data_IF_519548688802
#
_entry.id   IF_519548688802
#
_cell.length_a   1.000
_cell.length_b   1.000
_cell.length_c   1.000
_cell.angle_alpha   90.00
_cell.angle_beta   90.00
_cell.angle_gamma   90.00
#
_symmetry.space_group_name_H-M   'P 1'
#
loop_
_entity.id
_entity.type
_entity.pdbx_description
1 polymer ?
#
# COMPACT_ATOMS: atom_id res chain seq x y z
N UNK A 1 11.27 -18.85 16.28
CA UNK A 1 11.15 -18.22 14.88
C UNK A 1 10.07 -16.92 14.88
N UNK A 2 10.50 -15.76 14.36
CA UNK A 2 9.09 -15.08 14.44
C UNK A 2 8.21 -15.69 12.40
N UNK A 3 7.18 -15.98 12.40
CA UNK A 3 7.23 -16.24 11.19
C UNK A 3 6.26 -14.71 10.20
N UNK A 4 6.67 -14.84 8.69
CA UNK A 4 6.45 -13.68 7.94
C UNK A 4 5.01 -12.81 8.43
N UNK A 5 3.68 -13.62 8.96
CA UNK A 5 2.76 -13.02 9.15
C UNK A 5 2.77 -12.75 10.58
N UNK A 6 3.86 -13.11 11.58
CA UNK A 6 3.52 -12.16 13.07
C UNK A 6 4.65 -11.31 12.78
N UNK A 7 6.07 -11.27 11.59
CA UNK A 7 6.15 -9.95 11.42
C UNK A 7 5.76 -8.84 10.82
N UNK A 8 4.53 -9.59 10.21
CA UNK A 8 3.98 -8.28 9.50
C UNK A 8 2.50 -7.66 10.77
N UNK A 9 2.15 -8.66 11.21
CA UNK A 9 1.18 -8.21 12.32
C UNK A 9 2.00 -7.15 13.26
N UNK A 10 3.01 -7.74 13.49
CA UNK A 10 3.79 -6.96 14.64
C UNK A 10 4.62 -5.39 14.47
N UNK A 11 4.59 -5.52 12.67
CA UNK A 11 5.35 -4.16 12.13
C UNK A 11 7.03 -4.34 12.30
N UNK A 12 7.09 -5.29 12.36
CA UNK A 12 8.69 -5.65 12.90
C UNK A 12 9.87 -5.53 11.75
N UNK A 13 10.95 -4.16 11.90
CA UNK A 13 11.48 -3.72 11.09
C UNK A 13 12.85 -5.00 10.97
N UNK A 14 13.20 -4.98 12.14
CA UNK A 14 14.12 -6.20 12.30
C UNK A 14 14.22 -7.15 11.25
N UNK A 15 13.03 -7.76 11.34
CA UNK A 15 12.90 -9.03 10.19
C UNK A 15 12.77 -8.60 9.03
N UNK A 16 12.07 -7.67 8.77
CA UNK A 16 12.11 -7.34 7.29
C UNK A 16 13.42 -6.71 6.51
N UNK A 17 14.30 -5.83 7.43
CA UNK A 17 15.90 -5.23 7.26
C UNK A 17 16.87 -6.88 6.91
N UNK A 18 16.22 -7.77 7.88
CA UNK A 18 17.03 -9.12 7.70
C UNK A 18 16.78 -9.61 6.41
N UNK A 19 15.52 -9.82 5.84
CA UNK A 19 15.06 -10.27 4.69
C UNK A 19 15.39 -9.65 3.93
N UNK A 20 15.39 -8.22 3.88
CA UNK A 20 15.70 -7.32 2.74
C UNK A 20 17.18 -7.60 2.36
N UNK A 21 18.29 -7.73 3.47
CA UNK A 21 19.49 -7.61 3.01
C UNK A 21 19.91 -9.55 2.26
N UNK A 22 19.15 -10.07 2.52
CA UNK A 22 19.16 -11.27 1.31
C UNK A 22 18.75 -10.91 0.19
N UNK A 23 17.75 -10.12 -0.03
CA UNK A 23 17.53 -10.10 -1.57
C UNK A 23 18.35 -9.66 -2.43
N UNK A 24 17.68 -9.54 -3.84
CA UNK A 24 18.43 -9.18 -5.10
C UNK A 24 18.55 -7.42 -4.99
N UNK A 25 19.74 -6.55 -4.83
CA UNK A 25 18.67 -5.17 -4.91
C UNK A 25 17.92 -5.23 -6.50
N UNK A 26 18.48 -5.74 -7.52
CA UNK A 26 17.69 -5.39 -8.70
C UNK A 26 16.45 -5.71 -8.72
N UNK A 27 16.02 -7.26 -7.85
CA UNK A 27 14.63 -8.19 -8.29
C UNK A 27 13.94 -7.45 -7.20
N UNK A 28 14.55 -6.78 -6.11
CA UNK A 28 13.52 -5.86 -5.59
C UNK A 28 13.12 -5.11 -5.83
N UNK A 29 13.59 -4.15 -6.60
CA UNK A 29 13.76 -3.02 -7.55
C UNK A 29 12.55 -3.14 -8.84
N UNK A 30 12.62 -4.50 -9.33
CA UNK A 30 11.60 -4.79 -10.42
C UNK A 30 10.22 -5.04 -9.67
N UNK A 31 10.59 -5.96 -8.41
CA UNK A 31 9.16 -6.24 -7.97
C UNK A 31 8.42 -4.59 -7.53
N UNK A 32 9.37 -3.75 -7.36
CA UNK A 32 8.83 -2.44 -7.04
C UNK A 32 7.91 -1.92 -8.21
N UNK A 33 8.62 -1.89 -9.15
CA UNK A 33 8.18 -1.29 -10.27
C UNK A 33 7.54 -1.91 -10.87
N UNK A 34 6.78 -3.24 -10.93
CA UNK A 34 5.28 -3.98 -11.02
C UNK A 34 4.61 -3.45 -10.45
N UNK A 35 4.91 -2.66 -9.30
CA UNK A 35 3.35 -1.80 -8.56
C UNK A 35 3.68 -0.58 -8.83
N UNK A 36 4.10 0.18 -10.23
CA UNK A 36 4.61 1.13 -10.86
C UNK A 36 4.92 2.53 -10.21
N UNK A 37 5.82 1.97 -9.20
CA UNK A 37 7.11 2.95 -8.48
C UNK A 37 8.04 3.02 -9.57
N UNK A 38 8.49 4.47 -9.48
CA UNK A 38 9.41 4.83 -10.83
C UNK A 38 8.58 4.97 -12.54
N UNK A 39 7.31 4.67 -12.38
CA UNK A 39 6.52 4.55 -13.17
C UNK A 39 5.32 5.67 -13.58
N UNK A 40 5.44 5.87 -14.60
CA UNK A 40 3.65 6.88 -14.79
C UNK A 40 2.63 6.57 -14.45
N UNK A 41 2.01 6.39 -13.34
CA UNK A 41 0.37 5.92 -13.38
C UNK A 41 -0.42 6.55 -14.46
N UNK A 42 -1.35 5.61 -15.05
CA UNK A 42 -2.21 5.94 -16.48
C UNK A 42 -3.40 6.93 -15.70
N UNK A 43 -3.13 8.08 -15.54
CA UNK A 43 -4.02 8.90 -14.88
C UNK A 43 -4.13 10.47 -15.45
N UNK A 44 -5.17 11.08 -15.92
CA UNK A 44 -5.21 11.93 -17.00
C UNK A 44 -4.96 12.75 -15.88
N UNK A 45 -4.88 13.40 -14.72
CA UNK A 45 -4.61 14.60 -13.47
C UNK A 45 -3.21 14.61 -13.04
N UNK A 46 -2.69 15.97 -12.79
CA UNK A 46 -1.51 15.84 -11.75
C UNK A 46 -1.41 15.11 -10.62
N UNK A 47 -0.49 14.84 -10.28
CA UNK A 47 0.25 13.91 -9.23
C UNK A 47 1.66 13.70 -9.28
N UNK A 48 1.91 13.54 -7.94
CA UNK A 48 3.71 13.35 -7.97
C UNK A 48 3.69 11.41 -8.14
N UNK A 49 5.24 11.41 -9.12
CA UNK A 49 5.58 9.80 -9.16
C UNK A 49 5.91 9.62 -7.60
N UNK A 50 5.74 8.26 -7.36
CA UNK A 50 6.60 7.64 -6.10
C UNK A 50 7.64 6.98 -6.60
N UNK A 51 8.56 7.32 -5.68
CA UNK A 51 10.13 6.68 -6.42
C UNK A 51 10.84 5.52 -5.56
N UNK A 52 11.64 4.64 -5.89
CA UNK A 52 12.22 3.34 -4.85
C UNK A 52 13.60 3.70 -6.14
N UNK A 53 14.74 3.80 -5.20
CA UNK A 53 15.82 4.08 -5.86
C UNK A 53 16.94 3.16 -5.06
N UNK A 54 16.78 1.40 -5.29
CA UNK A 54 17.46 0.83 -5.00
C UNK A 54 18.45 0.01 -6.14
N UNK A 55 19.57 0.07 -6.24
CA UNK A 55 20.40 -0.68 -7.41
C UNK A 55 21.54 -1.83 -6.84
N UNK A 56 22.25 -2.09 -8.05
CA UNK A 56 23.47 -3.11 -7.88
C UNK A 56 24.17 -1.91 -6.80
N UNK A 57 24.57 -1.00 -6.73
CA UNK A 57 25.66 -0.04 -6.21
C UNK A 57 25.15 0.27 -4.94
N UNK A 58 23.79 0.31 -4.22
CA UNK A 58 23.09 0.40 -2.97
C UNK A 58 24.15 -0.34 -1.92
N UNK A 59 24.12 0.08 -1.09
CA UNK A 59 24.77 -0.12 0.29
C UNK A 59 23.74 -1.09 0.96
N UNK A 60 24.14 -2.35 1.54
CA UNK A 60 23.56 -3.33 2.57
C UNK A 60 22.46 -2.79 3.71
N UNK A 61 22.95 -1.34 4.16
CA UNK A 61 22.47 -0.28 4.89
C UNK A 61 21.30 0.20 4.08
N UNK A 62 21.39 0.88 2.95
CA UNK A 62 20.18 1.30 2.43
C UNK A 62 19.04 0.26 1.77
N UNK A 63 19.69 -0.81 1.09
CA UNK A 63 18.84 -2.11 1.29
C UNK A 63 17.94 -2.37 2.48
N UNK A 64 18.72 -2.51 3.49
CA UNK A 64 18.15 -2.83 4.69
C UNK A 64 16.77 -2.10 5.54
N UNK A 65 17.39 -0.45 5.03
CA UNK A 65 15.95 0.61 5.24
C UNK A 65 14.62 0.27 4.37
N UNK A 66 15.44 0.20 2.93
CA UNK A 66 13.97 0.26 2.50
C UNK A 66 13.46 -1.08 2.08
N UNK A 67 13.53 -1.67 2.87
CA UNK A 67 13.16 -3.35 3.34
C UNK A 67 12.07 -3.05 4.01
N UNK A 68 11.77 -2.12 5.00
CA UNK A 68 10.92 -1.76 5.86
C UNK A 68 10.17 -0.38 5.56
N UNK A 69 10.25 0.13 4.31
CA UNK A 69 9.87 1.50 3.83
C UNK A 69 10.52 2.55 4.46
N UNK A 70 11.63 2.27 4.95
CA UNK A 70 12.69 4.22 5.11
C UNK A 70 13.11 4.32 4.01
N UNK A 71 14.83 5.14 4.60
CA UNK A 71 15.53 5.77 3.41
C UNK A 71 14.99 6.70 2.35
N UNK A 72 15.19 6.22 1.13
CA UNK A 72 15.02 6.74 0.23
C UNK A 72 13.54 6.89 -0.94
N UNK A 73 12.90 5.63 -0.21
CA UNK A 73 11.42 5.29 -0.62
C UNK A 73 10.34 6.61 -0.68
N UNK A 74 9.84 6.97 -1.84
CA UNK A 74 8.51 8.02 -1.36
C UNK A 74 7.33 7.31 -2.05
N UNK A 75 6.78 7.63 -1.51
CA UNK A 75 5.22 6.78 -2.04
C UNK A 75 4.02 7.87 -1.41
N UNK A 76 2.96 8.45 -3.01
CA UNK A 76 2.00 8.98 -2.61
C UNK A 76 0.90 8.17 -2.05
N UNK A 77 -0.31 8.70 -1.54
CA UNK A 77 -1.39 8.02 -1.09
C UNK A 77 -2.32 7.51 -1.92
N UNK A 78 -2.36 8.31 -3.14
CA UNK A 78 -2.28 7.14 -4.36
C UNK A 78 -1.56 6.14 -4.77
N UNK A 79 -0.88 6.13 -4.89
CA UNK A 79 0.18 5.15 -5.14
C UNK A 79 -0.33 3.86 -4.17
N UNK A 80 -0.47 3.84 -2.79
CA UNK A 80 -0.27 3.21 -1.39
C UNK A 80 -1.98 2.75 -1.61
N UNK A 81 -2.90 3.41 -1.89
CA UNK A 81 -4.19 3.14 -2.20
C UNK A 81 -4.07 1.94 -3.69
N UNK A 82 -3.55 1.99 -4.40
CA UNK A 82 -4.03 1.08 -5.78
C UNK A 82 -2.76 -0.13 -5.13
N UNK A 83 -1.59 0.11 -4.30
CA UNK A 83 -0.88 -1.34 -3.54
C UNK A 83 -2.18 -1.98 -3.00
N UNK A 84 -3.16 -1.63 -2.12
CA UNK A 84 -3.71 -1.57 -1.27
C UNK A 84 -5.33 -2.67 -2.13
N UNK A 85 -5.36 -1.84 -3.14
CA UNK A 85 -6.43 -2.15 -3.87
C UNK A 85 -6.06 -3.71 -4.86
N UNK A 86 -4.73 -3.36 -5.57
CA UNK A 86 -4.19 -4.64 -5.76
C UNK A 86 -4.40 -6.27 -5.28
N UNK A 87 -4.02 -6.05 -3.96
CA UNK A 87 -4.36 -7.13 -2.78
C UNK A 87 -5.59 -7.88 -2.73
N UNK A 88 -6.59 -6.66 -3.07
CA UNK A 88 -7.83 -6.44 -1.93
C UNK A 88 -8.74 -7.16 -3.92
N UNK A 89 -8.01 -7.20 -5.13
CA UNK A 89 -8.34 -7.47 -6.22
C UNK A 89 -7.83 -8.70 -7.03
N UNK A 90 -7.42 -9.38 -5.97
CA UNK A 90 -6.29 -10.94 -6.31
C UNK A 90 -5.25 -10.66 -7.34
N UNK A 91 -4.32 -10.05 -7.27
CA UNK A 91 -3.21 -9.07 -7.47
C UNK A 91 -3.21 -8.44 -8.88
N UNK A 92 -4.47 -7.69 -9.35
CA UNK A 92 -4.60 -7.14 -10.60
C UNK A 92 -4.63 -5.90 -10.29
N UNK A 93 -3.76 -5.06 -10.54
CA UNK A 93 -4.08 -2.75 -10.32
C UNK A 93 -5.13 -2.84 -11.42
N UNK A 94 -6.18 -1.93 -10.97
CA UNK A 94 -6.83 -1.21 -11.76
C UNK A 94 -6.43 0.26 -11.95
N UNK A 95 -6.65 0.38 -13.75
CA UNK A 95 -6.32 2.02 -13.86
C UNK A 95 -7.30 2.96 -13.12
N UNK A 96 -6.70 3.79 -12.12
CA UNK A 96 -7.48 4.80 -11.15
C UNK A 96 -8.25 5.76 -12.67
N UNK A 97 -9.72 6.19 -12.53
CA UNK A 97 -10.27 7.32 -13.18
C UNK A 97 -11.63 7.74 -12.41
N UNK A 98 -11.87 8.95 -12.60
CA UNK A 98 -12.71 9.88 -12.10
C UNK A 98 -13.54 10.49 -12.60
N UNK A 99 -13.93 9.99 -14.01
CA UNK A 99 -14.86 9.98 -15.29
C UNK A 99 -15.77 8.30 -15.29
N UNK A 100 -17.24 8.49 -15.05
CA UNK A 100 -18.05 7.61 -15.51
C UNK A 100 -18.22 7.52 -16.37
N UNK A 101 -19.01 8.37 -17.05
CA UNK A 101 -19.55 9.22 -18.30
C UNK A 101 -19.27 9.66 -18.79
N UNK A 102 -19.40 10.31 -19.87
CA UNK A 102 -19.75 11.73 -20.46
C UNK A 102 -21.07 11.36 -21.36
N UNK A 103 -21.88 12.66 -20.94
CA UNK A 103 -23.20 12.79 -21.64
C UNK A 103 -23.85 13.71 -22.06
N UNK A 104 -24.61 14.12 -23.07
CA UNK A 104 -25.38 15.27 -23.99
C UNK A 104 -25.78 16.21 -23.18
N UNK A 105 -26.17 16.93 -24.04
CA UNK A 105 -26.81 18.09 -23.66
C UNK A 105 -28.57 17.88 -23.05
N UNK A 106 -29.30 16.12 -23.84
CA UNK A 106 -30.20 15.68 -23.17
C UNK A 106 -30.23 14.27 -22.35
N UNK A 107 -28.76 14.34 -22.15
CA UNK A 107 -28.94 13.30 -21.18
C UNK A 107 -28.61 11.94 -21.62
N UNK A 108 -28.11 11.83 -22.69
CA UNK A 108 -28.02 10.44 -23.65
C UNK A 108 -26.14 10.57 -23.42
N UNK A 109 -25.86 8.89 -23.10
CA UNK A 109 -24.47 8.60 -22.78
C UNK A 109 -23.48 8.44 -24.64
N UNK A 110 -22.54 9.59 -24.46
CA UNK A 110 -22.06 9.82 -25.52
C UNK A 110 -20.64 8.66 -25.23
N UNK A 111 -19.98 8.83 -24.28
CA UNK A 111 -18.99 8.10 -23.30
C UNK A 111 -19.05 7.46 -22.56
N UNK A 112 -18.71 5.90 -22.49
CA UNK A 112 -18.44 5.20 -21.11
C UNK A 112 -16.92 4.88 -20.79
N UNK A 113 -16.69 5.12 -19.13
CA UNK A 113 -15.25 5.10 -18.69
C UNK A 113 -15.25 3.36 -18.02
N UNK A 114 -14.74 2.18 -18.90
CA UNK A 114 -15.16 1.70 -18.55
C UNK A 114 -13.58 0.60 -17.42
N UNK A 115 -13.86 0.09 -16.18
CA UNK A 115 -12.42 -0.74 -15.82
C UNK A 115 -11.47 -1.54 -16.67
N UNK A 116 -10.13 -0.64 -16.39
CA UNK A 116 -9.13 -1.23 -16.89
C UNK A 116 -8.04 -1.65 -16.30
N UNK A 117 -7.57 -2.85 -16.10
CA UNK A 117 -6.12 -3.38 -15.66
C UNK A 117 -4.81 -2.46 -16.36
N UNK A 118 -4.32 -2.35 -15.06
CA UNK A 118 -2.84 -1.28 -15.42
C UNK A 118 -2.01 -2.14 -15.11
N UNK A 119 -1.79 -3.19 -14.37
CA UNK A 119 -0.61 -4.20 -13.89
C UNK A 119 -1.12 -5.27 -13.33
N UNK A 120 -0.25 -5.87 -13.07
CA UNK A 120 -0.50 -7.29 -12.14
C UNK A 120 0.42 -7.26 -11.73
N UNK A 121 1.03 -7.15 -10.88
CA UNK A 121 2.05 -7.00 -9.58
C UNK A 121 2.06 -8.44 -8.96
N UNK A 122 1.05 -9.37 -8.45
CA UNK A 122 1.59 -10.27 -7.76
C UNK A 122 0.31 -11.59 -8.25
N UNK A 123 0.58 -12.76 -8.60
CA UNK A 123 -0.19 -13.89 -8.82
C UNK A 123 -1.27 -13.79 -7.37
N UNK A 124 -2.40 -13.99 -7.92
CA UNK A 124 -3.63 -14.71 -7.27
C UNK A 124 -3.60 -15.28 -5.95
N UNK A 125 -2.71 -15.69 -5.91
CA UNK A 125 -2.38 -16.95 -4.09
C UNK A 125 -1.49 -15.97 -3.50
N UNK A 126 -0.23 -15.45 -4.22
CA UNK A 126 0.04 -13.93 -3.24
C UNK A 126 -0.40 -12.80 -2.73
N UNK A 127 -1.74 -12.67 -3.65
CA UNK A 127 -2.33 -11.23 -2.80
C UNK A 127 -3.65 -12.40 -1.99
N UNK A 128 -4.10 -13.21 -1.80
CA UNK A 128 -4.66 -14.22 -1.31
C UNK A 128 -4.06 -14.35 0.10
N UNK A 129 -2.92 -14.67 0.19
CA UNK A 129 -2.09 -14.92 1.10
C UNK A 129 -1.80 -13.62 1.78
N UNK A 130 -1.21 -12.23 1.44
CA UNK A 130 -1.03 -11.02 1.55
C UNK A 130 -2.07 -10.72 2.27
N UNK A 131 -3.34 -10.38 1.60
CA UNK A 131 -4.60 -10.01 2.92
C UNK A 131 -4.94 -11.44 3.58
N UNK A 132 -4.57 -12.26 4.14
CA UNK A 132 -4.89 -13.02 4.99
C UNK A 132 -4.08 -12.59 6.54
N UNK A 133 -2.35 -11.99 5.99
CA UNK A 133 -1.69 -11.09 6.66
C UNK A 133 -1.82 -10.43 6.95
N UNK A 134 -2.82 -9.17 6.33
CA UNK A 134 -3.44 -7.59 6.66
C UNK A 134 -4.39 -7.58 6.99
N UNK A 135 -5.28 -8.99 7.03
CA UNK A 135 -6.49 -9.49 8.00
C UNK A 135 -6.26 -9.55 9.43
N UNK A 136 -4.90 -10.24 9.44
CA UNK A 136 -4.39 -10.48 11.12
C UNK A 136 -3.35 -9.12 11.34
N UNK A 137 -3.33 -8.18 10.90
CA UNK A 137 -2.58 -6.81 11.29
C UNK A 137 -3.48 -6.13 12.00
N UNK A 138 -5.10 -6.22 11.23
CA UNK A 138 -5.98 -5.78 12.06
C UNK A 138 -6.92 -6.16 12.93
N UNK A 139 -7.12 -7.25 13.24
CA UNK A 139 -7.36 -8.47 13.79
C UNK A 139 -6.76 -8.51 15.29
N UNK A 140 -5.30 -9.05 14.95
CA UNK A 140 -4.36 -9.01 16.20
C UNK A 140 -3.20 -8.26 16.25
N UNK A 141 -3.04 -7.07 15.52
CA UNK A 141 -1.65 -6.86 15.28
C UNK A 141 -1.98 -4.85 15.24
N UNK A 142 -0.51 -4.25 15.03
CA UNK A 142 -0.85 -2.67 14.87
C UNK A 142 -2.08 -1.96 14.45
N UNK A 143 -3.09 -2.69 13.47
CA UNK A 143 -3.91 -2.09 13.27
C UNK A 143 -5.18 -2.26 13.75
N UNK A 144 -5.28 -2.78 15.14
CA UNK A 144 -6.58 -3.17 15.88
C UNK A 144 -7.72 -2.04 16.01
N UNK A 145 -6.77 -0.58 15.62
CA UNK A 145 -8.06 0.39 15.72
C UNK A 145 -8.73 0.68 14.53
N UNK A 146 -8.56 -0.36 13.27
CA UNK A 146 -9.34 -0.58 11.97
C UNK A 146 -10.10 -1.28 12.56
N UNK A 147 -10.55 -1.91 13.66
CA UNK A 147 -11.79 -3.12 13.46
C UNK A 147 -12.83 -2.57 13.59
N UNK A 148 -13.66 -3.48 12.83
CA UNK A 148 -15.50 -3.13 13.07
C UNK A 148 -16.38 -4.33 13.65
N UNK A 149 -17.10 -3.99 14.03
CA UNK A 149 -17.84 -5.13 14.70
C UNK A 149 -18.85 -5.56 13.51
N UNK A 150 -18.70 -4.99 12.49
CA UNK A 150 -19.98 -5.35 11.06
C UNK A 150 -19.21 -6.15 9.83
N UNK A 151 -17.65 -5.74 9.62
CA UNK A 151 -17.04 -6.57 8.27
C UNK A 151 -15.65 -6.75 9.34
N UNK A 152 -14.92 -7.29 8.39
CA UNK A 152 -13.49 -7.82 8.58
C UNK A 152 -12.63 -6.68 7.85
N UNK A 153 -11.97 -5.70 8.18
CA UNK A 153 -10.84 -5.26 7.58
C UNK A 153 -9.50 -6.15 7.28
N UNK A 154 -8.78 -5.26 6.28
CA UNK A 154 -7.20 -6.01 6.58
C UNK A 154 -6.55 -4.34 5.96
N UNK A 155 -5.21 -4.54 6.35
CA UNK A 155 -4.43 -3.58 6.22
C UNK A 155 -3.15 -3.35 6.95
N UNK A 156 -2.61 -2.35 6.50
CA UNK A 156 -1.08 -2.06 7.04
C UNK A 156 -0.90 -0.83 7.69
N UNK A 157 -0.46 -0.68 9.06
CA UNK A 157 0.24 0.34 9.25
C UNK A 157 1.19 1.37 9.20
N UNK A 158 2.04 2.31 9.00
CA UNK A 158 3.00 2.64 9.21
C UNK A 158 3.53 3.82 10.16
N UNK A 159 4.63 4.03 10.20
CA UNK A 159 5.29 5.19 10.92
C UNK A 159 6.60 5.55 9.98
N UNK A 160 6.35 6.28 9.70
CA UNK A 160 7.57 6.66 8.45
C UNK A 160 8.38 8.02 8.87
N UNK A 161 9.74 8.24 9.03
CA UNK A 161 10.10 8.82 9.63
C UNK A 161 10.43 10.21 8.31
N UNK A 162 10.38 11.25 8.77
CA UNK A 162 10.67 12.31 7.82
C UNK A 162 11.99 12.93 8.26
N UNK A 163 12.35 13.11 9.32
CA UNK A 163 13.53 14.09 9.77
C UNK A 163 14.43 13.29 10.51
N UNK A 164 15.56 14.07 10.95
CA UNK A 164 16.27 13.40 11.79
C UNK A 164 16.57 13.27 13.61
N UNK A 165 15.16 14.05 13.53
CA UNK A 165 14.55 14.52 15.09
C UNK A 165 14.01 12.93 15.60
N UNK A 166 13.14 12.02 14.76
CA UNK A 166 12.34 10.57 14.70
C UNK A 166 10.61 11.21 14.42
N UNK A 167 10.48 12.23 14.16
CA UNK A 167 9.19 12.90 13.70
C UNK A 167 8.91 12.03 12.74
N UNK A 168 7.61 11.50 13.05
CA UNK A 168 7.02 10.46 12.06
C UNK A 168 5.76 10.98 11.12
N UNK A 169 5.52 10.25 9.92
CA UNK A 169 4.15 10.53 9.27
C UNK A 169 3.12 9.11 9.33
N UNK A 170 1.80 9.62 9.96
CA UNK A 170 1.36 8.24 10.52
C UNK A 170 0.63 7.72 9.37
N UNK A 171 0.38 6.42 8.62
CA UNK A 171 -0.01 5.89 7.61
C UNK A 171 -0.54 4.63 7.97
N UNK A 172 -1.83 4.43 7.29
CA UNK A 172 -2.77 3.01 7.13
C UNK A 172 -2.95 3.09 5.71
N UNK A 173 -2.88 1.72 5.01
CA UNK A 173 -3.06 1.67 3.64
C UNK A 173 -4.43 0.27 4.42
N UNK A 174 -5.60 -0.08 3.56
CA UNK A 174 -6.12 -1.34 3.76
C UNK A 174 -7.16 -1.40 2.56
N UNK A 175 -8.04 -2.09 2.71
CA UNK A 175 -9.55 -2.23 1.93
C UNK A 175 -10.46 -3.57 3.16
N UNK A 176 -11.44 -3.14 2.68
CA UNK A 176 -12.37 -3.78 3.38
C UNK A 176 -13.85 -3.59 2.57
N UNK A 177 -14.96 -5.04 2.91
CA UNK A 177 -15.00 -6.20 3.56
C UNK A 177 -13.56 -6.94 3.27
N UNK A 178 -12.77 -7.81 3.93
CA UNK A 178 -11.85 -8.27 3.57
C UNK A 178 -12.07 -9.50 3.03
N UNK A 179 -13.25 -10.37 2.75
CA UNK A 179 -13.74 -11.40 1.96
C UNK A 179 -14.23 -11.42 0.58
N UNK A 180 -15.02 -10.05 0.53
CA UNK A 180 -15.31 -9.10 -0.84
C UNK A 180 -14.97 -7.75 -0.72
N UNK A 181 -13.87 -7.43 -1.01
CA UNK A 181 -13.28 -6.11 -0.60
C UNK A 181 -13.94 -5.20 -1.78
N UNK A 182 -14.93 -3.77 -1.54
CA UNK A 182 -15.54 -2.99 -2.16
C UNK A 182 -15.14 -1.42 -1.97
N UNK A 183 -14.13 -1.26 -0.67
CA UNK A 183 -12.89 -0.25 -1.05
C UNK A 183 -11.85 -0.32 -0.53
N UNK A 184 -10.87 0.40 -1.27
CA UNK A 184 -9.41 0.45 -0.70
C UNK A 184 -8.87 1.85 -0.26
N UNK A 185 -8.60 1.91 0.95
CA UNK A 185 -7.96 3.07 1.54
C UNK A 185 -6.47 3.55 1.34
N UNK A 186 -6.06 4.23 1.35
CA UNK A 186 -4.80 4.75 1.91
C UNK A 186 -4.70 6.35 2.64
N UNK A 187 -4.89 6.46 4.01
CA UNK A 187 -4.32 7.59 4.87
C UNK A 187 -2.97 7.64 5.20
N UNK A 188 -3.01 9.28 5.17
CA UNK A 188 -1.85 9.72 6.06
C UNK A 188 -2.15 11.06 6.69
N UNK A 189 -1.14 11.21 7.66
CA UNK A 189 -1.34 12.59 8.41
C UNK A 189 -0.03 12.69 8.36
N UNK A 190 0.17 14.18 8.33
CA UNK A 190 1.76 14.32 8.06
C UNK A 190 1.46 14.79 9.38
N UNK A 191 3.16 14.70 10.15
CA UNK A 191 3.72 14.66 11.68
C UNK A 191 2.73 13.64 12.44
N UNK A 192 1.58 13.20 12.36
CA UNK A 192 0.87 12.56 13.13
C UNK A 192 1.56 11.00 13.73
N UNK A 193 2.62 11.07 14.03
CA UNK A 193 3.64 10.10 14.73
C UNK A 193 2.73 8.27 14.35
N UNK A 194 2.33 8.12 14.99
CA UNK A 194 1.97 6.76 15.42
C UNK A 194 0.68 6.42 14.09
N UNK A 195 0.98 5.73 13.13
CA UNK A 195 -0.06 5.19 12.03
C UNK A 195 -0.97 4.04 12.72
N UNK A 196 -0.63 3.54 13.65
CA UNK A 196 -1.98 2.89 14.42
C UNK A 196 -3.07 3.34 15.46
N UNK A 197 -2.55 4.49 15.66
CA UNK A 197 -3.30 5.29 16.80
C UNK A 197 -3.94 6.88 15.83
N UNK A 198 -3.21 6.98 14.97
CA UNK A 198 -3.56 8.52 14.37
C UNK A 198 -4.28 7.61 13.22
N UNK A 199 -3.55 7.30 12.23
CA UNK A 199 -4.31 6.92 10.28
C UNK A 199 -5.39 6.36 10.54
N UNK A 200 -5.27 4.76 11.56
CA UNK A 200 -6.32 3.42 11.19
C UNK A 200 -7.41 3.99 12.14
N UNK A 201 -7.78 4.57 12.89
CA UNK A 201 -9.47 5.21 13.51
C UNK A 201 -9.77 5.91 12.02
N UNK A 202 -9.28 7.13 11.48
CA UNK A 202 -9.85 7.28 10.44
C UNK A 202 -10.15 6.89 9.12
N UNK A 203 -9.03 5.44 9.04
CA UNK A 203 -9.43 4.24 7.76
C UNK A 203 -10.40 3.70 8.32
N UNK A 204 -11.01 3.39 9.33
CA UNK A 204 -11.86 2.92 9.84
C UNK A 204 -13.52 3.58 9.66
N UNK A 205 -13.07 4.95 9.90
CA UNK A 205 -14.67 6.01 9.66
C UNK A 205 -14.83 6.48 8.61
N UNK A 206 -14.26 5.75 7.47
CA UNK A 206 -14.52 6.07 5.89
C UNK A 206 -15.36 4.64 5.49
#
# INVERSE_FOLDING_TARGET
PMSVRTALEQSCNGFFATIGATLSPTGFRNTCEDFLFNEKLPVDFEYKKSSFSLDSDSSEWDQMQVSFGQGTTLATPLQMALVASSVANGGTMMTPYVLDSVLDGEGNEIKKFLPKSCATPMTAEEAEQLKSYMTSVVSDGTGYLAQSDSYQAAGKTGSAEYDSTGNTHAWFIGFAPADNPQIAVAVIVEGGGSGGHVAAPIAKAL
#
